data_IF_055999426601
#
_entry.id   IF_055999426601
#
_cell.length_a   1.000
_cell.length_b   1.000
_cell.length_c   1.000
_cell.angle_alpha   90.00
_cell.angle_beta   90.00
_cell.angle_gamma   90.00
#
_symmetry.space_group_name_H-M   'P 1'
#
loop_
_entity.id
_entity.type
_entity.pdbx_description
1 polymer ?
#
# COMPACT_ATOMS: atom_id res chain seq x y z
N UNK A 1 -50.14 12.57 40.96
CA UNK A 1 -49.14 13.15 40.65
C UNK A 1 -47.66 11.80 41.72
N UNK A 2 -47.09 11.44 40.69
CA UNK A 2 -46.00 11.84 39.70
C UNK A 2 -45.53 10.93 38.66
N UNK A 3 -45.75 10.84 37.47
CA UNK A 3 -44.65 10.39 36.18
C UNK A 3 -43.58 9.97 36.21
N UNK A 4 -42.72 9.01 36.48
CA UNK A 4 -41.16 8.90 36.36
C UNK A 4 -41.20 8.12 35.30
N UNK A 5 -40.93 8.46 34.22
CA UNK A 5 -39.98 8.29 32.80
C UNK A 5 -38.64 8.64 32.85
N UNK A 6 -38.44 7.57 33.58
CA UNK A 6 -36.77 7.69 32.95
C UNK A 6 -36.01 7.67 32.08
N UNK A 7 -35.79 8.59 30.85
CA UNK A 7 -35.41 8.71 29.46
C UNK A 7 -34.02 8.14 29.39
N UNK A 8 -33.31 6.96 29.16
CA UNK A 8 -31.86 6.89 29.13
C UNK A 8 -31.40 6.99 27.97
N UNK A 9 -31.29 8.51 27.97
CA UNK A 9 -30.44 8.72 26.64
C UNK A 9 -29.03 7.72 26.07
N UNK A 10 -29.91 6.98 25.41
CA UNK A 10 -28.46 6.08 24.63
C UNK A 10 -27.65 7.33 23.39
N UNK A 11 -26.74 7.57 23.72
CA UNK A 11 -25.59 7.70 22.84
C UNK A 11 -25.01 7.14 21.90
N UNK A 12 -25.93 6.93 21.07
CA UNK A 12 -24.84 6.37 19.36
C UNK A 12 -23.92 6.68 19.69
N UNK A 13 -22.67 6.32 19.78
CA UNK A 13 -21.29 6.92 18.95
C UNK A 13 -21.20 6.64 17.75
N UNK A 14 -21.73 7.83 16.64
CA UNK A 14 -21.66 7.02 15.31
C UNK A 14 -20.05 7.11 14.80
N UNK A 15 -19.29 5.91 14.96
CA UNK A 15 -17.97 6.02 14.76
C UNK A 15 -18.14 6.62 13.30
N UNK A 16 -16.94 7.34 12.69
CA UNK A 16 -16.80 7.86 11.28
C UNK A 16 -16.67 6.20 10.73
N UNK A 17 -18.28 5.99 9.70
CA UNK A 17 -17.40 5.06 8.65
C UNK A 17 -15.82 5.87 8.03
N UNK A 18 -15.09 4.95 8.23
CA UNK A 18 -13.49 5.98 7.02
C UNK A 18 -14.12 4.89 5.72
N UNK A 19 -14.94 5.32 5.06
CA UNK A 19 -14.85 5.09 3.91
C UNK A 19 -13.57 4.88 2.88
N UNK A 20 -13.31 3.94 2.90
CA UNK A 20 -11.83 3.33 1.95
C UNK A 20 -11.11 3.87 1.25
N UNK A 21 -11.25 5.33 1.40
CA UNK A 21 -10.81 6.48 -0.23
C UNK A 21 -9.49 5.80 -0.37
N UNK A 22 -9.41 6.18 -1.60
CA UNK A 22 -7.64 5.97 -2.16
C UNK A 22 -6.94 7.09 -1.25
N UNK A 23 -5.62 6.16 -0.80
CA UNK A 23 -4.36 7.47 0.12
C UNK A 23 -4.03 8.32 -1.28
N UNK A 24 -3.78 9.23 -0.41
CA UNK A 24 -2.87 9.98 -1.26
C UNK A 24 -1.11 9.79 -1.21
N UNK A 25 -0.18 10.00 -1.66
CA UNK A 25 1.13 9.23 -1.73
C UNK A 25 1.49 9.70 -1.08
N UNK A 26 1.50 10.70 0.13
CA UNK A 26 2.30 11.25 1.49
C UNK A 26 1.33 9.75 2.28
N UNK A 27 0.19 10.18 2.47
CA UNK A 27 -0.89 8.94 3.49
C UNK A 27 -0.02 7.48 3.03
N UNK A 28 -0.10 7.22 1.52
CA UNK A 28 0.99 5.94 2.00
C UNK A 28 2.37 5.84 1.91
N UNK A 29 2.93 6.64 1.65
CA UNK A 29 4.67 6.86 2.54
C UNK A 29 4.63 6.91 3.96
N UNK A 30 3.73 7.59 4.26
CA UNK A 30 3.52 7.18 5.75
C UNK A 30 3.02 5.53 6.41
N UNK A 31 2.46 5.32 5.68
CA UNK A 31 2.59 3.94 5.78
C UNK A 31 3.34 2.24 5.43
N UNK A 32 4.17 3.01 4.67
CA UNK A 32 5.17 1.74 4.46
C UNK A 32 7.05 2.49 4.23
N UNK A 33 7.42 3.36 4.69
CA UNK A 33 8.42 4.49 4.68
C UNK A 33 9.25 3.49 6.07
N UNK A 34 10.51 2.26 5.50
CA UNK A 34 10.98 2.12 6.39
C UNK A 34 10.75 0.36 6.45
N UNK A 35 9.77 -0.19 5.65
CA UNK A 35 9.35 -1.07 5.82
C UNK A 35 9.18 -2.00 4.37
N UNK A 36 8.50 -2.98 4.48
CA UNK A 36 8.59 -3.77 3.36
C UNK A 36 6.95 -4.33 3.15
N UNK A 37 6.85 -4.46 1.37
CA UNK A 37 5.37 -5.31 1.30
C UNK A 37 5.75 -6.38 0.56
N UNK A 38 5.08 -7.59 1.11
CA UNK A 38 4.94 -8.25 0.23
C UNK A 38 3.68 -8.27 -0.85
N UNK A 39 3.38 -8.72 -1.65
CA UNK A 39 3.50 -8.21 -2.94
C UNK A 39 2.62 -9.70 -3.73
N UNK A 40 0.79 -9.66 -3.50
CA UNK A 40 0.37 -10.85 -4.08
C UNK A 40 -0.99 -10.41 -4.96
N UNK A 41 -0.65 -11.13 -6.23
CA UNK A 41 -1.79 -11.20 -7.19
C UNK A 41 -3.35 -11.13 -7.04
N UNK A 42 -4.11 -11.32 -7.64
CA UNK A 42 -5.40 -11.60 -7.52
C UNK A 42 -5.82 -13.10 -7.56
N UNK A 43 -4.82 -13.83 -7.97
CA UNK A 43 -5.14 -15.46 -7.85
C UNK A 43 -4.28 -16.61 -6.42
N UNK A 44 -3.32 -15.28 -6.01
CA UNK A 44 -2.88 -15.45 -3.87
C UNK A 44 -1.49 -15.87 -4.59
N UNK A 45 -0.84 -15.43 -5.52
CA UNK A 45 0.33 -15.70 -6.24
C UNK A 45 1.27 -14.43 -5.62
N UNK A 46 2.54 -14.94 -4.71
CA UNK A 46 3.19 -13.82 -3.95
C UNK A 46 4.43 -14.01 -5.00
N UNK A 47 4.68 -12.96 -5.47
CA UNK A 47 5.94 -12.96 -6.49
C UNK A 47 7.10 -11.80 -6.57
N UNK A 48 7.07 -10.90 -5.18
CA UNK A 48 7.76 -10.33 -4.89
C UNK A 48 8.09 -9.26 -3.67
N UNK A 49 8.64 -9.14 -3.10
CA UNK A 49 8.35 -8.22 -2.16
C UNK A 49 9.22 -6.74 -2.22
N UNK A 50 8.39 -5.82 -1.71
CA UNK A 50 9.11 -4.22 -2.27
C UNK A 50 9.30 -3.60 -0.81
N UNK A 51 10.83 -3.19 -0.99
CA UNK A 51 11.57 -2.47 0.47
C UNK A 51 11.44 -1.05 0.41
N UNK A 52 11.15 -0.46 1.33
CA UNK A 52 10.65 1.12 1.03
C UNK A 52 11.96 2.35 2.06
N UNK A 53 12.85 2.57 0.91
CA UNK A 53 14.07 3.24 1.59
C UNK A 53 13.96 4.62 1.73
N UNK A 54 14.50 5.51 2.48
CA UNK A 54 14.73 7.10 2.67
C UNK A 54 14.70 7.46 1.22
N UNK A 55 14.44 8.51 0.75
CA UNK A 55 14.05 9.35 -0.12
C UNK A 55 13.19 8.76 -1.20
N UNK A 56 12.45 7.88 -1.35
CA UNK A 56 11.94 7.28 -2.29
C UNK A 56 12.16 6.30 -3.00
N UNK A 57 13.53 5.70 -2.36
CA UNK A 57 13.98 4.59 -2.90
C UNK A 57 13.34 3.06 -2.77
N UNK A 58 13.39 2.76 -3.50
CA UNK A 58 13.01 1.13 -3.57
C UNK A 58 13.54 0.08 -4.07
N UNK A 59 13.33 -0.70 -3.37
CA UNK A 59 14.10 -2.04 -3.70
C UNK A 59 13.13 -3.51 -3.75
N UNK A 60 12.91 -4.09 -5.18
CA UNK A 60 12.00 -4.73 -5.57
C UNK A 60 12.53 -6.14 -5.45
N UNK A 61 12.81 -7.44 -4.84
CA UNK A 61 13.24 -8.51 -4.32
C UNK A 61 12.29 -9.57 -5.33
N UNK A 62 12.77 -9.98 -6.10
CA UNK A 62 12.09 -11.32 -6.63
C UNK A 62 11.63 -13.02 -5.39
N UNK A 63 10.65 -13.02 -5.38
CA UNK A 63 10.41 -14.11 -4.47
C UNK A 63 11.19 -15.74 -5.37
N UNK A 64 11.11 -15.49 -6.55
CA UNK A 64 11.53 -16.79 -7.09
C UNK A 64 12.63 -16.96 -7.17
N UNK A 65 13.85 -15.62 -7.18
CA UNK A 65 15.37 -16.27 -7.61
C UNK A 65 16.03 -15.17 -6.66
N UNK A 66 15.50 -14.53 -5.88
CA UNK A 66 16.47 -13.47 -4.67
C UNK A 66 16.64 -12.64 -5.09
N UNK A 67 16.62 -12.32 -6.94
CA UNK A 67 17.05 -11.00 -7.38
C UNK A 67 16.23 -9.74 -7.18
N UNK A 68 17.03 -8.65 -7.52
CA UNK A 68 16.61 -7.46 -7.15
C UNK A 68 16.95 -6.55 -8.16
N UNK A 69 15.84 -5.15 -8.66
CA UNK A 69 15.78 -4.63 -8.81
C UNK A 69 15.45 -2.94 -8.13
N UNK A 70 16.28 -2.50 -8.34
CA UNK A 70 16.53 -0.99 -7.59
C UNK A 70 16.10 0.01 -8.59
N UNK A 71 15.22 1.10 -7.54
CA UNK A 71 14.41 1.54 -8.00
C UNK A 71 13.94 2.89 -7.53
N UNK A 72 13.05 3.78 -7.94
CA UNK A 72 12.54 4.92 -6.94
C UNK A 72 10.75 5.11 -7.57
N UNK A 73 10.38 5.90 -6.79
CA UNK A 73 8.66 6.31 -6.39
C UNK A 73 8.50 7.44 -6.47
N UNK A 74 7.65 8.17 -7.72
CA UNK A 74 7.38 9.11 -7.44
C UNK A 74 5.65 9.52 -7.84
N UNK A 75 5.25 10.63 -6.65
CA UNK A 75 3.55 10.64 -7.03
C UNK A 75 3.40 11.25 -7.99
N UNK A 76 2.18 11.07 -8.59
CA UNK A 76 1.76 11.10 -10.11
C UNK A 76 -0.05 11.27 -9.67
N UNK A 77 -0.45 12.44 -9.59
CA UNK A 77 -2.04 12.60 -9.54
C UNK A 77 -2.78 11.82 -8.91
N UNK A 78 -2.28 10.99 -7.25
CA UNK A 78 -2.61 10.63 -6.65
C UNK A 78 -2.55 9.29 -6.93
N UNK A 79 -1.49 8.86 -8.27
CA UNK A 79 -0.79 7.42 -7.73
C UNK A 79 0.56 7.32 -7.54
N UNK A 80 1.14 6.64 -7.03
CA UNK A 80 2.39 6.21 -6.87
C UNK A 80 2.92 5.55 -7.98
N UNK A 81 3.79 6.02 -8.86
CA UNK A 81 4.51 5.37 -9.99
C UNK A 81 6.15 5.73 -10.07
N UNK A 82 6.02 4.35 -9.99
CA UNK A 82 7.74 3.11 -9.83
C UNK A 82 8.61 3.30 -11.16
N UNK A 83 9.76 3.70 -11.08
CA UNK A 83 10.43 3.49 -12.04
C UNK A 83 11.38 2.91 -11.30
N UNK A 84 11.96 1.69 -11.95
CA UNK A 84 13.05 0.45 -11.81
C UNK A 84 14.19 1.15 -13.38
N UNK A 85 15.50 0.41 -12.75
CA UNK A 85 16.85 0.37 -14.49
C UNK A 85 16.33 -0.21 -15.13
N UNK A 86 16.17 0.32 -16.29
CA UNK A 86 15.93 -0.39 -17.62
C UNK A 86 14.97 -0.84 -17.65
N UNK A 87 13.34 -0.58 -16.90
CA UNK A 87 11.99 -0.88 -16.88
C UNK A 87 11.07 0.57 -17.67
N UNK A 88 9.92 -0.03 -17.86
CA UNK A 88 8.78 1.20 -18.19
C UNK A 88 8.45 0.93 -16.49
N UNK A 89 8.09 2.54 -16.75
CA UNK A 89 7.01 3.06 -15.21
C UNK A 89 5.63 2.51 -14.85
N UNK A 90 5.43 2.61 -13.90
CA UNK A 90 4.30 1.15 -13.56
C UNK A 90 3.81 2.54 -12.36
N UNK A 91 2.42 2.15 -12.33
CA UNK A 91 1.68 3.62 -11.46
C UNK A 91 0.55 2.80 -10.82
N UNK A 92 0.55 2.58 -9.32
CA UNK A 92 -0.40 2.13 -8.48
C UNK A 92 -1.16 3.15 -7.92
N UNK A 93 -1.98 3.15 -7.64
CA UNK A 93 -3.04 3.70 -6.70
C UNK A 93 -3.37 2.97 -5.48
N UNK A 94 -3.09 3.66 -3.77
CA UNK A 94 -3.59 2.43 -2.73
C UNK A 94 -4.99 2.75 -2.64
N UNK A 95 -5.24 1.75 -1.51
CA UNK A 95 -6.70 2.35 -0.75
C UNK A 95 -6.30 1.37 0.95
N UNK A 96 -6.43 1.83 2.02
CA UNK A 96 -6.16 0.73 3.11
C UNK A 96 -7.24 -0.45 2.97
N UNK A 97 -6.04 -1.77 3.26
CA UNK A 97 -6.86 -2.92 3.86
C UNK A 97 -6.02 -3.50 5.20
N UNK A 98 -7.30 -3.87 6.19
CA UNK A 98 -6.67 -3.48 7.54
C UNK A 98 -4.98 -3.69 7.80
N UNK A 99 -4.40 -4.30 8.20
CA UNK A 99 -2.83 -3.85 8.53
C UNK A 99 -1.82 -3.63 7.08
N UNK A 100 -2.90 -4.03 5.98
CA UNK A 100 -2.25 -3.44 4.46
C UNK A 100 -2.76 -2.63 3.66
N UNK A 101 -2.24 -3.00 2.33
CA UNK A 101 -2.90 -2.41 1.52
C UNK A 101 -3.01 -2.92 0.10
N UNK A 102 -4.67 -2.06 -0.47
CA UNK A 102 -4.84 -3.00 -2.00
C UNK A 102 -4.09 -2.33 -2.98
N UNK A 103 -3.37 -2.74 -3.66
CA UNK A 103 -2.99 -1.69 -4.71
C UNK A 103 -3.09 -1.77 -6.46
N UNK A 104 -3.82 -0.60 -7.03
CA UNK A 104 -4.82 -0.94 -8.01
C UNK A 104 -3.79 -0.47 -9.52
N UNK A 105 -3.23 -1.19 -10.64
CA UNK A 105 -2.76 -0.49 -11.78
C UNK A 105 -3.51 1.08 -12.21
N UNK A 106 -3.01 1.84 -12.57
CA UNK A 106 -3.37 3.19 -13.20
C UNK A 106 -2.61 3.35 -14.15
N UNK A 107 -3.69 4.14 -15.14
CA UNK A 107 -3.03 4.57 -16.17
C UNK A 107 -3.84 5.59 -16.69
N UNK A 108 -3.94 7.15 -15.86
CA UNK A 108 -4.21 8.68 -16.10
C UNK A 108 -6.15 8.51 -16.07
N UNK A 109 -6.56 7.35 -15.37
CA UNK A 109 -7.97 7.23 -15.31
C UNK A 109 -8.17 5.95 -15.35
N UNK A 110 -7.69 5.26 -16.30
CA UNK A 110 -7.92 3.55 -16.62
C UNK A 110 -7.04 3.04 -15.59
N UNK A 111 -7.74 1.89 -14.97
CA UNK A 111 -7.75 0.90 -14.06
C UNK A 111 -7.41 -0.18 -14.70
N UNK A 112 -6.51 -0.83 -13.74
CA UNK A 112 -5.99 -2.65 -14.57
C UNK A 112 -5.82 -3.30 -13.40
N UNK A 113 -4.74 -4.15 -13.42
CA UNK A 113 -5.03 -4.99 -12.11
C UNK A 113 -4.69 -4.83 -10.92
N UNK A 114 -5.04 -5.96 -9.82
CA UNK A 114 -5.00 -5.61 -8.32
C UNK A 114 -4.46 -6.49 -7.83
N UNK A 115 -3.61 -6.15 -6.44
CA UNK A 115 -2.82 -6.60 -5.71
C UNK A 115 -2.35 -6.45 -4.07
N UNK A 116 -2.60 -7.71 -4.05
CA UNK A 116 -2.76 -7.13 -2.52
C UNK A 116 -1.59 -7.28 -1.51
N UNK A 117 -1.41 -5.60 -0.88
CA UNK A 117 0.18 -5.76 0.08
C UNK A 117 0.13 -5.90 1.17
N UNK A 118 1.18 -7.43 1.89
CA UNK A 118 1.12 -7.18 3.10
C UNK A 118 2.55 -6.38 3.87
N UNK A 119 1.91 -5.69 4.56
CA UNK A 119 3.20 -4.92 5.39
C UNK A 119 3.91 -5.64 6.38
N UNK A 120 5.14 -5.50 6.11
CA UNK A 120 6.00 -6.37 7.07
C UNK A 120 7.30 -5.12 7.56
N UNK A 121 7.68 -5.48 9.03
CA UNK A 121 9.03 -4.87 9.58
C UNK A 121 10.00 -6.10 8.99
N UNK A 122 10.89 -5.70 7.55
CA UNK A 122 11.89 -6.17 7.34
C UNK A 122 13.01 -5.50 6.79
N UNK A 123 14.47 -6.18 7.09
CA UNK A 123 15.22 -4.76 6.70
C UNK A 123 15.47 -4.95 5.02
N UNK A 124 16.11 -3.96 4.75
CA UNK A 124 16.57 -4.04 3.30
C UNK A 124 17.12 -5.35 2.88
N UNK A 125 16.73 -6.45 1.42
CA UNK A 125 17.17 -7.43 1.33
C UNK A 125 18.99 -7.74 1.27
N UNK A 126 19.28 -8.52 1.48
CA UNK A 126 21.12 -8.68 0.54
C UNK A 126 20.63 -9.16 -0.78
N UNK A 127 20.95 -8.53 -1.84
CA UNK A 127 20.97 -8.82 -3.24
C UNK A 127 21.92 -9.69 -3.69
N UNK A 128 21.79 -10.78 -4.35
CA UNK A 128 22.93 -11.39 -5.52
C UNK A 128 23.85 -10.44 -6.19
N UNK A 129 24.71 -10.06 -6.29
CA UNK A 129 25.64 -9.50 -7.23
C UNK A 129 25.23 -8.16 -7.21
N UNK A 130 25.23 -7.26 -5.85
CA UNK A 130 24.97 -5.21 -5.98
C UNK A 130 26.62 -5.63 -4.96
#
# INVERSE_FOLDING_TARGET
MRLSLGLTALLATAAPAMAEGWLSPEAFQARVAGKATIVTDAFGDSFGTEHFLPDRRVIWQYTADKSCLFGSWTPRRGAVCYSYDGGLENCLRYRPDGSGLTGVEWNDGVTGETYSLKIIDAPPPNCPGS
#
